data_IF_939557955173
#
_entry.id   IF_939557955173
#
_cell.length_a   1.000
_cell.length_b   1.000
_cell.length_c   1.000
_cell.angle_alpha   90.00
_cell.angle_beta   90.00
_cell.angle_gamma   90.00
#
_symmetry.space_group_name_H-M   'P 1'
#
loop_
_entity.id
_entity.type
_entity.pdbx_description
1 polymer ?
#
# COMPACT_ATOMS: atom_id res chain seq x y z
N UNK A 1 15.41 -24.47 6.42
CA UNK A 1 15.14 -23.24 6.62
C UNK A 1 14.35 -21.86 5.99
N UNK A 2 12.66 -21.63 6.39
CA UNK A 2 12.51 -20.70 6.01
C UNK A 2 12.94 -19.35 5.64
N UNK A 3 13.26 -18.76 4.95
CA UNK A 3 14.11 -17.45 5.26
C UNK A 3 12.97 -16.53 4.79
N UNK A 4 12.15 -16.25 4.11
CA UNK A 4 11.01 -15.50 3.62
C UNK A 4 9.64 -15.26 4.58
N UNK A 5 9.34 -16.76 5.45
CA UNK A 5 8.32 -16.97 6.07
C UNK A 5 8.75 -16.53 7.30
N UNK A 6 10.08 -16.63 7.91
CA UNK A 6 10.51 -15.77 9.16
C UNK A 6 10.70 -14.47 9.35
N UNK A 7 10.28 -13.97 8.26
CA UNK A 7 10.56 -11.84 8.09
C UNK A 7 9.11 -11.15 7.77
N UNK A 8 7.85 -12.06 7.89
CA UNK A 8 6.38 -11.77 7.04
C UNK A 8 6.52 -11.20 5.73
N UNK A 9 7.68 -11.58 4.82
CA UNK A 9 7.90 -11.03 3.51
C UNK A 9 6.93 -12.01 2.69
N UNK A 10 5.67 -11.47 1.60
CA UNK A 10 5.18 -11.95 0.38
C UNK A 10 5.76 -10.94 -0.41
N UNK A 11 5.07 -12.03 -1.62
CA UNK A 11 4.94 -11.68 -3.34
C UNK A 11 6.39 -11.41 -3.61
N UNK A 12 7.45 -12.41 -3.26
CA UNK A 12 9.03 -12.30 -3.12
C UNK A 12 8.98 -13.93 -3.68
N UNK A 13 10.15 -13.36 -4.88
CA UNK A 13 10.33 -14.89 -5.50
C UNK A 13 12.10 -15.10 -5.60
N UNK A 14 12.64 -15.38 -4.66
CA UNK A 14 14.57 -15.52 -4.71
C UNK A 14 14.87 -16.46 -5.37
N UNK A 15 16.02 -16.34 -6.33
CA UNK A 15 16.48 -17.28 -6.94
C UNK A 15 18.13 -17.01 -6.46
N UNK A 16 18.76 -18.22 -6.42
CA UNK A 16 19.87 -18.25 -5.65
C UNK A 16 20.54 -18.89 -6.81
N UNK A 17 21.92 -18.59 -7.52
CA UNK A 17 22.85 -19.61 -8.68
C UNK A 17 24.26 -19.67 -7.92
N UNK A 18 24.78 -20.82 -8.17
CA UNK A 18 26.01 -21.24 -7.69
C UNK A 18 26.91 -21.22 -9.36
N UNK A 19 28.21 -20.90 -9.09
CA UNK A 19 29.40 -21.07 -9.82
C UNK A 19 29.68 -22.31 -9.22
N UNK A 20 30.01 -23.15 -9.96
CA UNK A 20 31.46 -24.56 -9.62
C UNK A 20 32.50 -24.60 -9.80
N UNK A 21 33.22 -24.75 -9.26
CA UNK A 21 34.57 -24.40 -9.06
C UNK A 21 35.58 -24.79 -7.72
N UNK A 22 36.28 -25.19 -7.69
CA UNK A 22 37.67 -25.14 -6.80
C UNK A 22 37.25 -25.61 -5.48
N UNK A 23 36.21 -24.99 -4.59
CA UNK A 23 36.43 -25.56 -2.88
C UNK A 23 34.90 -26.23 -2.71
N UNK A 24 34.69 -27.54 -2.41
CA UNK A 24 33.64 -28.54 -1.76
C UNK A 24 33.80 -28.10 -0.40
N UNK A 25 31.87 -27.53 -0.33
CA UNK A 25 32.07 -26.92 1.10
C UNK A 25 30.64 -28.06 1.83
N UNK A 26 30.68 -29.10 1.23
CA UNK A 26 29.55 -30.36 1.77
C UNK A 26 28.90 -29.74 2.32
N UNK A 27 27.29 -30.70 2.45
CA UNK A 27 25.93 -30.41 2.25
C UNK A 27 26.28 -29.18 3.54
N UNK A 28 26.29 -28.91 4.69
CA UNK A 28 26.16 -28.21 5.71
C UNK A 28 27.38 -26.66 5.04
N UNK A 29 27.70 -26.66 4.68
CA UNK A 29 28.89 -25.23 3.84
C UNK A 29 27.81 -24.83 2.96
N UNK A 30 27.27 -25.70 2.08
CA UNK A 30 26.37 -25.35 0.73
C UNK A 30 24.91 -25.08 0.98
N UNK A 31 24.13 -25.25 2.42
CA UNK A 31 23.18 -25.04 2.40
C UNK A 31 23.30 -23.47 3.20
N UNK A 32 24.66 -23.12 3.92
CA UNK A 32 24.55 -22.08 4.50
C UNK A 32 25.18 -21.08 3.52
N UNK A 33 25.57 -21.37 2.27
CA UNK A 33 25.96 -20.53 1.06
C UNK A 33 25.01 -19.68 1.03
N UNK A 34 23.48 -20.90 0.39
CA UNK A 34 22.80 -20.70 -0.04
C UNK A 34 21.53 -19.72 0.63
N UNK A 35 21.88 -20.08 2.16
CA UNK A 35 20.84 -19.07 2.98
C UNK A 35 21.64 -17.91 3.52
N UNK A 36 22.70 -17.86 3.48
CA UNK A 36 23.71 -16.19 3.09
C UNK A 36 22.93 -15.70 2.32
N UNK A 37 23.39 -16.03 0.80
CA UNK A 37 23.13 -15.43 -0.50
C UNK A 37 21.73 -14.64 -0.45
N UNK A 38 20.69 -15.78 -0.01
CA UNK A 38 19.49 -15.21 0.39
C UNK A 38 19.26 -13.86 1.31
N UNK A 39 19.30 -14.30 2.70
CA UNK A 39 19.80 -13.03 3.74
C UNK A 39 19.81 -12.03 2.66
N UNK A 40 21.06 -12.05 2.48
CA UNK A 40 21.54 -10.78 1.86
C UNK A 40 21.27 -10.20 0.56
N UNK A 41 20.57 -10.84 0.05
CA UNK A 41 19.19 -10.46 -0.80
C UNK A 41 18.36 -9.65 -0.42
N UNK A 42 17.20 -10.34 0.50
CA UNK A 42 16.14 -9.56 1.45
C UNK A 42 17.11 -7.99 2.02
N UNK A 43 18.11 -8.08 2.80
CA UNK A 43 18.66 -7.38 3.74
C UNK A 43 19.02 -6.15 2.41
N UNK A 44 19.09 -6.06 1.05
CA UNK A 44 19.64 -5.37 0.03
C UNK A 44 18.50 -4.85 -0.82
N UNK A 45 17.46 -5.67 -0.49
CA UNK A 45 15.95 -5.26 -1.22
C UNK A 45 14.88 -4.15 -0.57
N UNK A 46 14.49 -3.04 -1.20
CA UNK A 46 14.01 -2.47 -0.61
C UNK A 46 12.33 -2.99 -0.18
N UNK A 47 11.62 -3.36 0.72
CA UNK A 47 10.53 -3.72 1.66
C UNK A 47 9.54 -3.04 1.41
N UNK A 48 8.63 -2.54 0.85
CA UNK A 48 7.20 -1.71 1.17
C UNK A 48 6.42 -2.39 2.00
N UNK A 49 5.55 -2.01 3.06
CA UNK A 49 4.38 -2.01 3.92
C UNK A 49 3.61 -2.16 2.72
N UNK A 50 2.43 -3.05 2.79
CA UNK A 50 1.23 -3.29 2.29
C UNK A 50 -0.18 -2.85 2.94
N UNK A 51 -1.07 -2.43 2.69
CA UNK A 51 -2.47 -2.12 3.28
C UNK A 51 -3.33 -2.65 3.07
N UNK A 52 -4.62 -2.55 3.40
CA UNK A 52 -5.61 -3.00 2.72
C UNK A 52 -6.69 -1.79 2.46
N UNK A 53 -7.34 -1.48 1.54
CA UNK A 53 -8.54 -0.11 1.63
C UNK A 53 -8.61 -0.39 0.60
N UNK A 54 -9.85 0.66 0.44
CA UNK A 54 -11.00 0.58 -0.28
C UNK A 54 -11.24 2.18 -1.35
N UNK A 55 -10.79 1.93 -2.60
CA UNK A 55 -11.23 2.81 -3.30
C UNK A 55 -12.02 3.74 -3.37
N UNK A 56 -12.12 5.01 -3.30
CA UNK A 56 -13.13 5.85 -2.77
C UNK A 56 -13.16 7.28 -3.71
N UNK A 57 -14.46 7.54 -4.03
CA UNK A 57 -14.68 8.88 -4.97
C UNK A 57 -15.51 9.49 -4.26
N UNK A 58 -15.75 11.08 -4.50
CA UNK A 58 -16.46 11.89 -4.24
C UNK A 58 -16.58 13.18 -5.30
N UNK A 59 -17.65 13.70 -4.97
CA UNK A 59 -17.38 15.06 -5.53
C UNK A 59 -18.50 16.02 -4.81
N UNK A 60 -17.80 17.25 -4.74
CA UNK A 60 -18.31 18.05 -3.76
C UNK A 60 -18.41 19.31 -4.63
N UNK A 61 -19.54 20.60 -4.32
CA UNK A 61 -19.20 21.91 -4.50
C UNK A 61 -17.67 22.72 -4.03
N UNK A 62 -17.61 23.67 -5.34
CA UNK A 62 -15.96 24.04 -5.23
C UNK A 62 -15.96 25.01 -3.76
N UNK A 63 -16.80 25.10 -2.98
CA UNK A 63 -17.24 25.97 -1.85
C UNK A 63 -16.80 25.28 -0.71
N UNK A 64 -16.33 23.39 -1.27
CA UNK A 64 -16.43 22.73 0.11
C UNK A 64 -15.31 21.87 -0.09
N UNK A 65 -14.86 22.22 -1.21
CA UNK A 65 -13.77 21.43 -2.02
C UNK A 65 -11.95 21.45 -1.00
N UNK A 66 -12.01 22.41 -0.65
CA UNK A 66 -10.73 22.70 0.30
C UNK A 66 -10.95 22.37 2.06
N UNK A 67 -12.20 22.21 2.19
CA UNK A 67 -11.97 21.52 3.55
C UNK A 67 -12.14 20.28 3.39
N UNK A 68 -12.42 19.56 2.29
CA UNK A 68 -12.59 18.13 1.94
C UNK A 68 -11.15 17.73 1.80
N UNK A 69 -10.51 18.09 0.92
CA UNK A 69 -8.89 18.12 0.65
C UNK A 69 -8.03 18.26 1.79
N UNK A 70 -8.64 19.21 2.88
CA UNK A 70 -7.32 19.31 4.03
C UNK A 70 -8.59 17.96 4.96
N UNK A 71 -9.26 17.61 4.79
CA UNK A 71 -9.63 16.79 5.63
C UNK A 71 -9.18 15.44 5.60
N UNK A 72 -8.64 14.86 4.13
CA UNK A 72 -8.28 13.91 3.55
C UNK A 72 -6.44 14.24 3.97
N UNK A 73 -6.01 15.03 3.96
CA UNK A 73 -4.91 15.25 4.29
C UNK A 73 -4.62 14.59 5.65
N UNK A 74 -5.12 15.78 6.34
CA UNK A 74 -5.08 14.87 8.28
C UNK A 74 -5.18 14.09 8.60
N UNK A 75 -5.77 13.32 7.65
CA UNK A 75 -6.50 11.62 8.32
C UNK A 75 -5.85 11.10 7.37
N UNK A 76 -4.38 11.22 6.63
CA UNK A 76 -3.64 10.23 6.05
C UNK A 76 -4.07 9.70 5.25
N UNK A 77 -5.52 10.18 4.32
CA UNK A 77 -5.90 9.07 3.61
C UNK A 77 -5.08 9.85 1.78
N UNK A 78 -4.82 8.78 1.34
CA UNK A 78 -4.38 9.14 0.02
C UNK A 78 -4.70 9.89 -0.62
N UNK A 79 -4.48 10.90 -2.07
CA UNK A 79 -5.73 11.46 -2.64
C UNK A 79 -4.36 11.52 -4.11
N UNK A 80 -4.92 10.05 -5.37
CA UNK A 80 -4.64 9.81 -6.09
C UNK A 80 -4.88 10.55 -7.25
N UNK A 81 -6.13 11.39 -7.02
CA UNK A 81 -6.97 12.63 -7.87
C UNK A 81 -7.58 13.72 -7.71
N UNK A 82 -7.28 14.59 -7.97
CA UNK A 82 -8.62 15.71 -7.53
C UNK A 82 -8.65 16.14 -9.49
N UNK A 83 -10.05 16.28 -9.40
CA UNK A 83 -10.52 16.66 -11.32
C UNK A 83 -11.58 17.92 -10.73
N UNK A 84 -10.90 18.76 -11.84
CA UNK A 84 -12.19 19.75 -11.86
C UNK A 84 -12.89 19.91 -12.98
N UNK A 85 -14.62 19.88 -12.76
CA UNK A 85 -15.34 20.10 -13.29
C UNK A 85 -16.43 21.25 -13.48
N UNK A 86 -17.62 20.74 -13.08
CA UNK A 86 -18.82 21.33 -12.77
C UNK A 86 -18.33 21.23 -11.61
N UNK A 87 -17.95 20.18 -10.94
CA UNK A 87 -17.88 19.80 -9.47
C UNK A 87 -16.03 19.83 -8.95
N UNK A 88 -16.27 19.57 -8.39
CA UNK A 88 -14.49 19.61 -7.14
C UNK A 88 -14.80 17.47 -7.41
N UNK A 89 -13.92 16.56 -7.66
CA UNK A 89 -14.27 15.25 -7.80
C UNK A 89 -12.83 14.81 -7.05
N UNK A 90 -12.51 13.78 -5.83
CA UNK A 90 -11.75 13.14 -5.30
C UNK A 90 -11.43 12.22 -5.85
N UNK A 91 -10.42 11.63 -6.14
CA UNK A 91 -10.07 10.28 -6.12
C UNK A 91 -9.36 9.55 -4.97
N UNK A 92 -9.51 8.79 -3.97
CA UNK A 92 -8.64 8.50 -3.04
C UNK A 92 -8.75 7.11 -2.46
N UNK A 93 -7.60 6.64 -1.56
CA UNK A 93 -7.83 5.65 -0.76
C UNK A 93 -8.00 5.72 0.32
N UNK A 94 -8.95 4.99 0.95
CA UNK A 94 -9.13 4.63 2.18
C UNK A 94 -8.58 3.69 2.81
N UNK A 95 -7.68 3.66 4.24
CA UNK A 95 -7.49 2.56 4.60
C UNK A 95 -8.85 2.08 4.99
N UNK A 96 -9.12 0.65 5.03
CA UNK A 96 -10.39 -0.19 5.22
C UNK A 96 -10.62 -0.21 6.67
N UNK A 97 -9.45 -0.09 7.47
CA UNK A 97 -10.23 0.04 8.79
C UNK A 97 -10.73 1.83 9.65
N UNK A 98 -10.66 2.59 8.49
CA UNK A 98 -11.37 4.40 8.28
C UNK A 98 -12.15 4.17 7.62
N UNK A 99 -13.19 3.20 6.84
CA UNK A 99 -13.74 3.93 6.06
C UNK A 99 -15.50 3.66 6.60
N UNK A 100 -15.31 3.20 7.66
CA UNK A 100 -16.93 3.87 8.27
C UNK A 100 -16.18 5.39 8.75
N UNK A 101 -15.82 5.18 10.01
CA UNK A 101 -15.15 6.93 10.35
C UNK A 101 -15.32 8.00 9.41
N UNK A 102 -14.71 7.19 8.17
CA UNK A 102 -14.21 8.82 6.99
C UNK A 102 -15.98 8.99 6.41
N UNK A 103 -16.77 8.07 6.65
CA UNK A 103 -18.13 8.46 5.82
C UNK A 103 -18.64 9.08 6.66
N UNK A 104 -18.72 8.69 8.04
CA UNK A 104 -19.55 9.67 9.15
C UNK A 104 -19.06 10.62 9.08
N UNK A 105 -17.66 11.07 9.38
CA UNK A 105 -17.36 12.57 8.95
C UNK A 105 -17.65 13.78 7.90
N UNK A 106 -17.65 13.12 6.61
CA UNK A 106 -18.01 13.08 4.97
C UNK A 106 -19.55 13.54 5.35
N UNK A 107 -20.09 13.05 6.23
CA UNK A 107 -22.17 13.47 5.94
C UNK A 107 -22.12 14.43 7.12
N UNK A 108 -21.39 14.45 8.51
CA UNK A 108 -20.84 15.62 8.90
C UNK A 108 -20.67 16.92 8.57
N UNK A 109 -19.59 16.69 7.56
CA UNK A 109 -18.63 18.22 7.13
C UNK A 109 -19.48 18.50 6.37
N UNK A 110 -20.60 17.52 5.16
CA UNK A 110 -21.33 18.23 4.18
C UNK A 110 -22.78 18.59 4.40
N UNK A 111 -22.77 18.20 5.71
CA UNK A 111 -24.51 18.42 6.30
C UNK A 111 -25.30 17.56 5.43
N UNK A 112 -24.90 16.51 5.19
CA UNK A 112 -25.68 15.28 4.15
C UNK A 112 -26.11 14.01 5.05
N UNK A 113 -26.92 13.26 4.28
CA UNK A 113 -26.96 12.32 5.07
C UNK A 113 -26.58 10.91 4.27
N UNK A 114 -26.78 11.21 3.34
CA UNK A 114 -25.70 10.56 2.08
C UNK A 114 -24.32 11.02 1.33
N UNK A 115 -23.62 10.17 1.18
CA UNK A 115 -22.00 9.81 1.05
C UNK A 115 -21.65 9.17 0.37
N UNK A 116 -21.40 8.58 -1.22
CA UNK A 116 -20.92 7.47 -1.67
C UNK A 116 -20.39 6.30 -1.39
N UNK A 117 -20.56 4.90 -1.62
CA UNK A 117 -19.92 3.93 -0.45
C UNK A 117 -18.81 3.28 -1.35
N UNK A 118 -17.80 2.90 -0.70
CA UNK A 118 -16.78 3.00 -0.47
C UNK A 118 -16.72 1.48 -2.07
N UNK A 119 -15.61 1.60 -2.52
CA UNK A 119 -15.50 0.23 -3.35
C UNK A 119 -14.66 -1.06 -2.69
N UNK A 120 -15.42 -2.04 -3.30
CA UNK A 120 -14.58 -3.38 -2.70
C UNK A 120 -13.13 -2.94 -2.53
N UNK A 121 -12.52 -3.73 -1.30
CA UNK A 121 -10.78 -3.18 -0.47
C UNK A 121 -9.97 -4.25 -1.72
N UNK A 122 -9.00 -3.22 -1.53
CA UNK A 122 -7.66 -3.35 -2.35
C UNK A 122 -6.49 -3.62 -1.41
N UNK A 123 -5.33 -4.47 -1.71
CA UNK A 123 -4.51 -4.32 -1.19
C UNK A 123 -3.42 -3.23 -2.17
N UNK A 124 -2.98 -2.94 -1.73
CA UNK A 124 -2.02 -1.59 -2.22
C UNK A 124 -0.91 -1.44 -1.28
N UNK A 125 0.45 -0.48 -1.76
CA UNK A 125 1.22 0.21 -1.36
C UNK A 125 1.64 1.37 -1.82
N UNK A 126 1.93 2.21 -0.66
CA UNK A 126 2.09 3.81 -1.19
C UNK A 126 3.99 3.67 -1.03
N UNK A 127 5.10 3.91 -2.61
CA UNK A 127 6.11 3.68 -2.39
C UNK A 127 6.31 5.41 -3.32
N UNK A 128 7.53 5.89 -2.46
CA UNK A 128 7.86 7.05 -3.65
C UNK A 128 6.59 8.18 -3.43
N UNK A 129 5.55 8.05 -2.87
CA UNK A 129 4.50 9.23 -3.07
C UNK A 129 3.17 8.74 -4.06
N UNK A 130 4.12 7.52 -4.52
CA UNK A 130 2.42 6.95 -5.89
C UNK A 130 2.04 5.74 -5.18
N UNK A 131 0.86 5.61 -5.48
CA UNK A 131 -0.16 4.47 -5.02
C UNK A 131 0.46 3.37 -5.81
N UNK A 132 0.59 2.17 -5.83
CA UNK A 132 0.41 0.70 -6.68
C UNK A 132 -0.65 -0.45 -5.93
N UNK A 133 -1.25 -0.49 -6.87
CA UNK A 133 -2.46 -1.80 -6.37
C UNK A 133 -1.66 -2.91 -6.51
N UNK A 134 -1.95 -4.17 -6.19
CA UNK A 134 -1.37 -5.42 -5.98
C UNK A 134 -2.41 -6.23 -6.68
#
# INVERSE_FOLDING_TARGET
>A
MDIIGGRNIFNILIVVTRYFGGVKLGTGGLARAYSEAARRAIDNSEIAKTVTGCPYKISVDYSNGSIIENYFRKNDIYIEEISYTDNETFSTMIPDINVEQTRKDLMEILSTSEVPQAMAPVTYVIQDGSLRIL
#
